data_IF_026925448512
#
_entry.id   IF_026925448512
#
_cell.length_a   1.000
_cell.length_b   1.000
_cell.length_c   1.000
_cell.angle_alpha   90.00
_cell.angle_beta   90.00
_cell.angle_gamma   90.00
#
_symmetry.space_group_name_H-M   'P 1'
#
loop_
_entity.id
_entity.type
_entity.pdbx_description
1 polymer ?
#
# COMPACT_ATOMS: atom_id res chain seq x y z
N UNK A 1 -14.01 -3.30 -31.24
CA UNK A 1 -13.77 -2.72 -29.43
C UNK A 1 -12.40 -2.75 -29.71
N UNK A 2 -11.79 -1.05 -29.63
CA UNK A 2 -10.08 -1.64 -29.32
C UNK A 2 -10.40 -2.01 -27.10
N UNK A 3 -9.87 -3.33 -27.32
CA UNK A 3 -9.47 -4.10 -25.96
C UNK A 3 -8.62 -2.82 -25.44
N UNK A 4 -8.99 -1.87 -24.25
CA UNK A 4 -8.30 -1.11 -23.90
C UNK A 4 -7.04 -2.11 -22.59
N UNK A 5 -6.14 -2.17 -23.60
CA UNK A 5 -4.86 -2.57 -22.48
C UNK A 5 -4.52 -2.15 -21.35
N UNK A 6 -4.92 -3.30 -20.28
CA UNK A 6 -4.42 -3.05 -18.99
C UNK A 6 -2.95 -1.86 -18.31
N UNK A 7 -2.93 -1.37 -18.27
CA UNK A 7 -1.51 -0.80 -17.87
C UNK A 7 -1.11 -1.02 -16.61
N UNK A 8 -2.16 -0.97 -15.45
CA UNK A 8 -2.10 -0.76 -13.99
C UNK A 8 -2.65 -1.53 -13.34
N UNK A 9 -2.32 -2.26 -12.23
CA UNK A 9 -2.77 -2.73 -11.51
C UNK A 9 -3.52 -2.06 -9.70
N UNK A 10 -4.30 -2.06 -9.46
CA UNK A 10 -4.68 -1.66 -8.27
C UNK A 10 -5.21 -2.78 -7.68
N UNK A 11 -4.25 -2.84 -6.48
CA UNK A 11 -4.73 -3.73 -5.09
C UNK A 11 -4.67 -2.76 -3.84
N UNK A 12 -5.48 -3.79 -3.47
CA UNK A 12 -6.28 -3.42 -1.72
C UNK A 12 -6.67 -5.15 -1.38
N UNK A 13 -6.64 -4.79 0.13
CA UNK A 13 -7.46 -5.74 1.17
C UNK A 13 -8.14 -5.27 1.61
N UNK A 14 -9.03 -5.89 2.28
CA UNK A 14 -10.34 -5.67 3.10
C UNK A 14 -10.72 -6.67 3.44
N UNK A 15 -11.61 -6.67 5.13
CA UNK A 15 -11.61 -7.93 5.74
C UNK A 15 -12.88 -7.95 7.09
N UNK A 16 -13.60 -8.82 7.23
CA UNK A 16 -15.06 -8.58 8.33
C UNK A 16 -15.67 -7.49 7.95
N UNK A 17 -16.05 -6.87 8.86
CA UNK A 17 -17.22 -6.07 8.71
C UNK A 17 -16.90 -4.39 7.67
N UNK A 18 -15.06 -4.20 7.92
CA UNK A 18 -14.87 -2.77 6.71
C UNK A 18 -15.50 -3.99 5.08
N UNK A 19 -15.76 -5.01 5.16
CA UNK A 19 -16.30 -5.05 3.42
C UNK A 19 -17.38 -3.97 2.96
N UNK A 20 -18.23 -3.90 3.97
CA UNK A 20 -19.57 -2.69 4.01
C UNK A 20 -19.13 -1.42 3.21
N UNK A 21 -17.54 -0.90 3.39
CA UNK A 21 -17.51 -0.05 3.36
C UNK A 21 -15.86 0.42 1.89
N UNK A 22 -15.77 -0.84 1.71
CA UNK A 22 -14.51 -0.75 0.21
C UNK A 22 -15.25 -0.46 -0.81
N UNK A 23 -16.39 -0.60 -1.24
CA UNK A 23 -17.13 -0.29 -2.31
C UNK A 23 -16.78 1.41 -2.83
N UNK A 24 -17.06 2.23 -1.72
CA UNK A 24 -16.33 3.50 -1.54
C UNK A 24 -14.82 3.82 -2.06
N UNK A 25 -14.26 3.42 -1.56
CA UNK A 25 -12.59 3.43 -2.00
C UNK A 25 -12.47 2.93 -3.57
N UNK A 26 -13.00 1.84 -3.88
CA UNK A 26 -12.99 1.51 -5.40
C UNK A 26 -13.63 2.40 -6.38
N UNK A 27 -15.02 2.52 -6.09
CA UNK A 27 -15.52 3.91 -6.93
C UNK A 27 -14.49 4.98 -6.99
N UNK A 28 -13.69 5.61 -6.05
CA UNK A 28 -13.41 6.97 -5.76
C UNK A 28 -11.91 6.25 -7.22
N UNK A 29 -11.32 5.09 -7.51
CA UNK A 29 -10.53 4.50 -8.41
C UNK A 29 -11.10 4.35 -9.40
N UNK A 30 -12.38 3.67 -10.06
CA UNK A 30 -13.33 3.61 -11.56
C UNK A 30 -13.44 5.56 -11.87
N UNK A 31 -13.98 6.20 -10.87
CA UNK A 31 -14.23 7.75 -11.01
C UNK A 31 -12.77 8.33 -11.93
N UNK A 32 -11.84 7.79 -11.36
CA UNK A 32 -10.39 8.51 -11.31
C UNK A 32 -10.07 9.29 -12.81
N UNK A 33 -9.08 9.72 -13.47
CA UNK A 33 -8.73 10.80 -15.02
C UNK A 33 -8.01 8.96 -15.69
N UNK A 34 -7.31 8.31 -14.80
CA UNK A 34 -6.63 7.30 -15.46
C UNK A 34 -7.71 5.92 -15.32
N UNK A 35 -7.72 5.52 -16.81
CA UNK A 35 -8.63 4.23 -16.82
C UNK A 35 -8.53 3.15 -17.40
N UNK A 36 -6.83 2.88 -18.07
CA UNK A 36 -6.20 1.87 -18.42
C UNK A 36 -5.86 0.78 -16.85
N UNK A 37 -6.67 0.59 -16.07
CA UNK A 37 -6.47 -0.04 -14.87
C UNK A 37 -7.84 -0.96 -14.36
N UNK A 38 -6.99 -2.24 -13.65
CA UNK A 38 -7.21 -3.33 -13.62
C UNK A 38 -7.48 -3.71 -11.83
N UNK A 39 -8.53 -3.52 -11.41
CA UNK A 39 -8.59 -3.21 -9.99
C UNK A 39 -8.70 -4.75 -9.24
N UNK A 40 -7.85 -5.48 -8.61
CA UNK A 40 -7.84 -6.61 -7.55
C UNK A 40 -7.90 -6.06 -5.68
N UNK A 41 -9.26 -6.45 -5.63
CA UNK A 41 -9.64 -6.55 -4.32
C UNK A 41 -9.37 -8.16 -3.60
N UNK A 42 -8.10 -8.38 -2.89
CA UNK A 42 -7.96 -9.64 -2.20
C UNK A 42 -8.13 -9.69 -1.23
N UNK A 43 -9.11 -10.89 -0.63
CA UNK A 43 -9.52 -11.14 0.56
C UNK A 43 -9.57 -12.60 1.27
N UNK A 44 -9.06 -12.96 2.41
CA UNK A 44 -9.43 -14.35 2.57
C UNK A 44 -10.44 -14.67 2.70
N UNK A 45 -10.74 -16.19 2.39
CA UNK A 45 -12.10 -16.99 2.44
C UNK A 45 -12.90 -16.92 3.19
N UNK A 46 -12.73 -16.75 4.39
CA UNK A 46 -13.34 -17.06 5.85
C UNK A 46 -14.19 -15.17 5.33
N UNK A 47 -13.84 -14.84 4.76
CA UNK A 47 -14.74 -12.73 4.93
C UNK A 47 -15.57 -13.10 3.97
N UNK A 48 -15.52 -13.74 2.77
CA UNK A 48 -16.38 -13.98 1.81
C UNK A 48 -17.91 -13.72 2.30
N UNK A 49 -18.08 -14.11 3.09
CA UNK A 49 -19.06 -13.90 3.53
C UNK A 49 -19.74 -12.44 3.89
N UNK A 50 -19.02 -11.58 4.13
CA UNK A 50 -18.99 -10.13 4.38
C UNK A 50 -18.83 -9.46 3.33
N UNK A 51 -19.62 -9.71 1.68
CA UNK A 51 -19.17 -9.30 0.97
C UNK A 51 -20.83 -8.69 0.93
N UNK A 52 -20.88 -7.36 0.86
CA UNK A 52 -22.12 -6.52 0.50
C UNK A 52 -22.82 -6.80 -0.60
N UNK A 53 -23.91 -6.58 -1.14
CA UNK A 53 -24.73 -6.63 -2.46
C UNK A 53 -23.75 -5.85 -3.33
N UNK A 54 -23.42 -4.45 -2.69
CA UNK A 54 -22.89 -3.67 -4.14
C UNK A 54 -21.49 -3.82 -4.11
N UNK A 55 -20.70 -4.62 -3.16
CA UNK A 55 -19.42 -4.92 -3.63
C UNK A 55 -19.62 -6.34 -4.69
N UNK A 56 -20.69 -7.28 -4.26
CA UNK A 56 -20.97 -8.41 -5.36
C UNK A 56 -21.50 -7.97 -6.80
N UNK A 57 -22.15 -6.77 -6.83
CA UNK A 57 -22.58 -6.59 -8.25
C UNK A 57 -21.01 -5.78 -9.14
N UNK A 58 -19.59 -5.05 -8.31
CA UNK A 58 -18.85 -5.05 -9.29
C UNK A 58 -18.12 -6.31 -9.25
N UNK A 59 -18.20 -7.21 -8.61
CA UNK A 59 -17.40 -8.25 -8.86
C UNK A 59 -18.00 -9.24 -10.19
N UNK A 60 -19.89 -9.29 -9.91
CA UNK A 60 -20.51 -10.11 -11.23
C UNK A 60 -20.18 -9.03 -12.73
N UNK A 61 -19.83 -7.83 -12.45
CA UNK A 61 -19.99 -7.11 -13.61
C UNK A 61 -18.49 -6.72 -14.56
N UNK A 62 -17.73 -7.83 -13.48
CA UNK A 62 -16.37 -7.62 -14.09
C UNK A 62 -15.63 -5.93 -14.14
N UNK A 63 -16.49 -5.53 -12.84
CA UNK A 63 -15.75 -3.67 -12.64
C UNK A 63 -14.58 -4.34 -11.89
N UNK A 64 -14.10 -5.13 -11.40
CA UNK A 64 -13.06 -5.36 -10.04
C UNK A 64 -12.69 -6.94 -10.44
N UNK A 65 -11.67 -7.36 -9.94
CA UNK A 65 -11.72 -8.80 -9.66
C UNK A 65 -11.55 -9.21 -8.06
N UNK A 66 -11.77 -10.39 -7.82
CA UNK A 66 -11.94 -10.63 -6.91
C UNK A 66 -10.95 -11.98 -5.99
N UNK A 67 -10.06 -11.80 -5.66
CA UNK A 67 -9.09 -12.70 -5.39
C UNK A 67 -9.00 -13.36 -3.78
N UNK A 68 -9.66 -14.50 -3.69
CA UNK A 68 -10.06 -15.24 -2.84
C UNK A 68 -8.49 -16.03 -2.37
N UNK A 69 -8.27 -15.85 -0.96
CA UNK A 69 -6.70 -16.78 -0.68
C UNK A 69 -7.43 -17.27 0.43
N UNK A 70 -6.79 -18.11 1.34
CA UNK A 70 -6.70 -19.38 2.26
C UNK A 70 -5.88 -18.56 3.50
N UNK A 71 -4.87 -18.00 3.70
CA UNK A 71 -4.28 -17.56 4.41
C UNK A 71 -4.56 -15.86 4.50
N UNK A 72 -4.76 -15.48 5.40
CA UNK A 72 -4.94 -13.86 5.79
C UNK A 72 -3.36 -13.37 6.41
N UNK A 73 -2.43 -12.72 5.31
CA UNK A 73 -1.74 -12.00 5.96
C UNK A 73 -1.74 -10.57 6.52
N UNK A 74 -3.18 -10.70 7.10
CA UNK A 74 -3.41 -8.91 7.18
C UNK A 74 -3.41 -7.95 6.41
N UNK A 75 -2.27 -6.93 6.47
CA UNK A 75 -2.20 -5.99 5.91
C UNK A 75 -1.49 -6.18 4.32
N UNK A 76 -0.49 -6.86 4.64
CA UNK A 76 0.29 -8.03 3.55
C UNK A 76 -0.37 -8.42 2.73
N UNK A 77 -1.56 -8.49 2.60
CA UNK A 77 -2.54 -9.45 1.70
C UNK A 77 -2.72 -8.28 1.00
N UNK A 78 -2.71 -7.39 0.26
CA UNK A 78 -2.98 -6.00 -0.61
C UNK A 78 -2.10 -5.80 -1.49
N UNK A 79 -0.44 -6.48 -0.89
CA UNK A 79 0.66 -6.95 -2.22
C UNK A 79 1.06 -8.19 -2.65
N UNK A 80 1.43 -9.04 -1.18
CA UNK A 80 1.70 -10.66 -1.36
C UNK A 80 1.32 -10.94 -2.63
N UNK A 81 -0.08 -11.09 -2.34
CA UNK A 81 -0.42 -12.51 -3.61
C UNK A 81 -0.71 -11.59 -4.83
N UNK A 82 -1.05 -10.87 -4.92
CA UNK A 82 -1.18 -9.59 -6.37
C UNK A 82 0.33 -9.41 -6.77
N UNK A 83 1.29 -9.27 -6.44
CA UNK A 83 2.43 -9.34 -6.87
C UNK A 83 3.02 -10.43 -7.38
N UNK A 84 2.85 -11.62 -6.66
CA UNK A 84 3.00 -12.90 -6.78
C UNK A 84 2.18 -13.14 -8.46
N UNK A 85 1.04 -12.70 -8.92
CA UNK A 85 0.16 -13.34 -9.51
C UNK A 85 0.59 -12.36 -11.04
N UNK A 86 0.71 -10.85 -10.65
CA UNK A 86 0.67 -9.80 -11.71
C UNK A 86 2.20 -9.37 -11.81
N UNK A 87 3.38 -9.74 -12.22
CA UNK A 87 4.75 -10.16 -12.49
C UNK A 87 4.85 -9.03 -13.13
N UNK A 88 4.60 -8.85 -14.45
CA UNK A 88 4.56 -8.19 -15.62
C UNK A 88 4.02 -6.41 -15.65
N UNK A 89 3.16 -6.14 -14.62
CA UNK A 89 2.68 -4.98 -14.71
C UNK A 89 2.63 -4.38 -13.51
N UNK A 90 3.15 -3.08 -13.63
CA UNK A 90 2.89 -1.77 -12.96
C UNK A 90 2.15 -2.08 -11.28
N UNK A 91 2.12 -2.15 -10.39
CA UNK A 91 0.85 -2.23 -9.27
C UNK A 91 1.02 -1.53 -7.94
N UNK A 92 -0.19 -0.28 -8.33
CA UNK A 92 -0.40 0.41 -7.33
C UNK A 92 -1.43 -0.45 -6.11
N UNK A 93 -0.76 -0.12 -4.50
CA UNK A 93 -1.01 -0.69 -3.45
C UNK A 93 -1.76 0.72 -2.81
N UNK A 94 -3.00 0.45 -2.38
CA UNK A 94 -4.20 1.25 -1.70
C UNK A 94 -4.46 0.89 -0.41
N UNK A 95 -4.73 1.51 0.44
CA UNK A 95 -5.94 0.79 1.39
C UNK A 95 -7.78 1.03 1.48
N UNK A 96 -8.22 -0.22 1.95
CA UNK A 96 -9.92 0.17 1.87
C UNK A 96 -10.69 1.28 2.29
N UNK A 97 -10.11 2.36 3.21
CA UNK A 97 -10.86 2.99 3.99
C UNK A 97 -10.88 4.26 3.40
N UNK A 98 -10.74 5.00 2.65
CA UNK A 98 -10.99 6.26 2.24
C UNK A 98 -11.11 6.98 0.56
N UNK A 99 -11.48 7.82 0.12
CA UNK A 99 -11.86 8.51 -0.63
C UNK A 99 -10.45 9.26 -1.55
N UNK A 100 -10.11 8.52 -2.88
CA UNK A 100 -8.93 8.41 -3.27
C UNK A 100 -9.09 9.93 -4.29
N UNK A 101 -7.84 10.25 -3.94
CA UNK A 101 -8.03 11.89 -5.70
C UNK A 101 -8.08 11.43 -6.57
N UNK A 102 -9.29 11.62 -7.50
CA UNK A 102 -9.26 11.26 -8.78
C UNK A 102 -7.83 11.31 -10.15
N UNK A 103 -7.03 11.81 -9.75
CA UNK A 103 -5.60 11.58 -9.98
C UNK A 103 -4.67 10.83 -9.66
N UNK A 104 -4.58 10.14 -8.25
CA UNK A 104 -4.01 9.27 -8.05
C UNK A 104 -3.44 8.22 -9.13
N UNK A 105 -3.79 7.56 -9.56
CA UNK A 105 -3.30 6.64 -10.54
C UNK A 105 -1.93 7.72 -11.50
N UNK A 106 -2.90 8.87 -12.77
CA UNK A 106 -2.34 9.39 -13.53
C UNK A 106 -0.83 9.94 -12.95
N UNK A 107 -0.75 10.42 -11.59
CA UNK A 107 0.24 10.93 -10.87
C UNK A 107 1.63 10.34 -10.71
N UNK A 108 1.06 8.90 -10.14
CA UNK A 108 1.65 7.62 -9.85
C UNK A 108 2.68 6.82 -11.00
N UNK A 109 1.83 6.46 -12.13
CA UNK A 109 2.12 6.18 -13.41
C UNK A 109 2.69 6.98 -14.03
N UNK A 110 2.51 8.52 -14.70
CA UNK A 110 3.62 9.39 -14.98
C UNK A 110 4.92 9.06 -14.66
N UNK A 111 4.67 9.53 -13.32
CA UNK A 111 6.72 9.53 -12.27
C UNK A 111 6.97 8.29 -12.53
N UNK A 112 6.12 7.14 -12.55
CA UNK A 112 6.67 5.92 -12.52
C UNK A 112 7.84 6.12 -14.24
N UNK A 113 6.73 6.19 -15.25
CA UNK A 113 7.41 6.54 -16.54
C UNK A 113 9.05 7.10 -16.39
N UNK A 114 9.13 8.11 -15.79
CA UNK A 114 10.23 8.58 -15.41
C UNK A 114 10.90 8.03 -14.78
N UNK A 115 10.74 6.84 -13.84
CA UNK A 115 11.65 6.70 -13.01
C UNK A 115 11.68 4.70 -12.80
N UNK A 116 11.46 4.35 -14.01
CA UNK A 116 11.41 2.66 -13.91
C UNK A 116 12.06 2.19 -12.70
N UNK A 117 12.98 2.19 -11.95
CA UNK A 117 13.84 1.51 -11.11
C UNK A 117 13.32 2.03 -9.47
N UNK A 118 12.37 2.88 -9.28
CA UNK A 118 11.78 3.49 -7.98
C UNK A 118 10.75 3.04 -7.75
N UNK A 119 10.20 2.62 -6.61
CA UNK A 119 9.21 2.54 -6.09
C UNK A 119 8.28 4.44 -5.41
N UNK A 120 7.05 4.60 -6.33
CA UNK A 120 6.75 6.19 -6.41
C UNK A 120 5.37 5.74 -5.14
N UNK A 121 5.65 7.06 -4.32
CA UNK A 121 4.75 7.16 -3.11
C UNK A 121 4.26 8.91 -3.21
N UNK A 122 2.80 8.46 -2.74
CA UNK A 122 2.69 9.84 -2.62
C UNK A 122 2.74 10.65 -1.51
N UNK A 123 2.89 9.72 -0.03
CA UNK A 123 3.19 9.80 0.84
C UNK A 123 3.75 9.00 1.60
N UNK A 124 5.16 9.93 1.97
CA UNK A 124 6.66 9.58 2.32
C UNK A 124 7.06 9.88 3.88
N UNK A 125 7.62 9.51 4.73
CA UNK A 125 8.41 9.94 5.76
C UNK A 125 9.61 9.24 5.32
N UNK A 126 10.36 10.25 6.08
CA UNK A 126 12.14 10.51 6.49
C UNK A 126 12.41 9.27 7.28
N UNK A 127 12.86 8.28 6.81
CA UNK A 127 14.11 8.38 8.51
C UNK A 127 15.15 8.81 8.38
N UNK A 128 15.35 8.98 9.75
CA UNK A 128 16.16 9.74 10.82
C UNK A 128 17.14 8.93 11.49
N UNK A 129 18.66 9.41 11.58
CA UNK A 129 19.24 8.51 11.96
C UNK A 129 20.18 9.69 13.42
N UNK A 130 20.47 9.51 14.45
CA UNK A 130 21.38 9.75 15.24
C UNK A 130 23.13 9.16 15.39
N UNK A 131 23.74 10.09 14.78
CA UNK A 131 25.18 9.59 14.85
C UNK A 131 24.90 8.25 14.08
N UNK A 132 25.32 6.93 14.71
CA UNK A 132 25.05 5.53 14.26
C UNK A 132 23.41 4.78 14.77
N UNK A 133 22.79 5.56 15.01
CA UNK A 133 21.44 4.88 15.36
C UNK A 133 20.27 5.31 14.76
N UNK A 134 19.13 4.67 14.24
CA UNK A 134 18.40 4.42 13.90
C UNK A 134 17.64 5.48 15.11
N UNK A 135 16.64 6.52 14.58
CA UNK A 135 16.07 6.98 15.65
C UNK A 135 14.67 6.40 15.63
N UNK A 136 13.91 6.19 16.91
CA UNK A 136 12.74 5.46 16.95
C UNK A 136 11.15 6.47 16.35
N UNK A 137 10.54 5.64 14.94
CA UNK A 137 9.39 6.25 14.33
C UNK A 137 8.74 7.20 14.52
N UNK A 138 8.11 7.15 15.91
CA UNK A 138 7.97 8.71 15.95
C UNK A 138 8.82 10.51 15.91
N UNK A 139 9.97 10.09 15.63
CA UNK A 139 10.86 10.89 15.10
C UNK A 139 11.55 11.15 13.83
N UNK A 140 11.01 10.30 13.18
CA UNK A 140 11.16 10.54 12.01
C UNK A 140 10.07 11.57 11.13
N UNK A 141 10.32 12.31 10.21
CA UNK A 141 9.78 13.19 9.61
C UNK A 141 8.39 12.81 8.63
N UNK A 142 6.94 12.86 9.43
CA UNK A 142 6.24 12.16 8.89
C UNK A 142 5.47 13.42 7.98
N UNK A 143 5.54 12.81 6.57
CA UNK A 143 4.56 13.65 5.73
C UNK A 143 5.74 14.20 4.91
N UNK A 144 6.75 13.57 4.58
CA UNK A 144 8.12 14.54 4.27
C UNK A 144 7.74 14.64 2.43
N UNK A 145 7.59 16.06 1.91
CA UNK A 145 7.80 16.55 1.03
C UNK A 145 8.83 17.35 0.26
N UNK A 146 9.61 17.43 0.82
CA UNK A 146 11.29 18.61 0.60
C UNK A 146 12.05 17.57 -0.33
N UNK A 147 11.51 16.16 -0.37
CA UNK A 147 13.12 15.51 -1.02
C UNK A 147 12.21 15.51 -2.72
N UNK A 148 13.15 15.97 -3.47
CA UNK A 148 12.55 15.32 -5.11
C UNK A 148 13.58 14.84 -5.64
N UNK A 149 14.29 13.89 -4.96
CA UNK A 149 14.92 12.70 -5.74
C UNK A 149 14.36 11.62 -5.08
N UNK A 150 15.04 10.71 -5.36
CA UNK A 150 15.09 9.25 -5.06
C UNK A 150 15.62 9.08 -4.06
N UNK A 151 15.32 8.36 -2.82
CA UNK A 151 16.11 8.10 -2.04
C UNK A 151 15.59 6.70 -1.11
N UNK A 152 16.64 5.60 -0.57
CA UNK A 152 16.83 4.94 0.50
C UNK A 152 15.94 5.33 2.00
N UNK A 153 16.63 6.85 2.25
CA UNK A 153 15.91 6.77 3.27
C UNK A 153 14.03 7.76 3.49
N UNK A 154 13.36 7.19 2.51
CA UNK A 154 12.27 7.61 2.14
C UNK A 154 11.41 6.30 2.51
N UNK A 155 10.83 6.07 3.68
CA UNK A 155 9.80 5.35 3.48
C UNK A 155 8.13 5.57 3.27
N UNK A 156 8.00 4.85 1.97
CA UNK A 156 6.08 4.80 1.50
C UNK A 156 5.46 4.20 2.46
N UNK A 157 4.22 4.94 2.35
CA UNK A 157 3.33 4.59 3.32
C UNK A 157 1.84 4.66 2.44
N UNK A 158 1.48 2.78 2.57
CA UNK A 158 0.27 2.70 1.88
C UNK A 158 -1.02 3.25 1.66
N UNK A 159 -0.98 4.37 2.82
CA UNK A 159 -2.35 5.42 2.90
C UNK A 159 -2.50 5.95 1.68
N UNK A 160 -1.20 6.46 1.26
CA UNK A 160 -1.33 7.77 0.25
C UNK A 160 -1.32 7.09 -0.96
N UNK A 161 -1.25 5.88 -1.54
CA UNK A 161 -1.13 4.88 -2.65
C UNK A 161 0.18 4.61 -2.83
N UNK A 162 1.05 3.49 -3.11
CA UNK A 162 2.45 3.15 -3.24
C UNK A 162 2.52 2.78 -4.96
N UNK A 163 3.10 2.98 -5.67
CA UNK A 163 3.61 2.07 -7.24
C UNK A 163 4.57 1.38 -7.14
N UNK A 164 4.58 0.49 -7.09
CA UNK A 164 5.60 -0.91 -7.19
C UNK A 164 5.57 -1.31 -9.24
N UNK A 165 7.10 -0.72 -9.67
CA UNK A 165 7.15 -1.20 -10.94
C UNK A 165 7.17 -2.53 -10.85
N UNK A 166 7.19 -3.71 -11.91
CA UNK A 166 6.99 -4.60 -12.45
C UNK A 166 8.49 -5.21 -12.26
N UNK A 167 7.95 -6.78 -10.98
CA UNK A 167 8.77 -7.63 -10.57
C UNK A 167 10.38 -6.50 -9.77
N UNK A 168 9.81 -5.29 -9.17
CA UNK A 168 11.03 -4.56 -8.52
C UNK A 168 11.21 -4.95 -6.51
N UNK A 169 10.52 -6.07 -6.44
CA UNK A 169 10.34 -6.90 -5.26
C UNK A 169 10.11 -8.19 -5.29
N UNK A 170 11.34 -8.68 -5.05
CA UNK A 170 11.14 -10.44 -4.83
C UNK A 170 10.30 -11.01 -3.71
N UNK A 171 8.88 -10.95 -4.52
CA UNK A 171 7.63 -11.98 -3.52
C UNK A 171 7.50 -12.89 -3.91
N UNK A 172 7.53 -13.89 -2.61
CA UNK A 172 7.33 -15.42 -3.19
C UNK A 172 7.18 -16.20 -1.52
N UNK A 173 7.32 -17.07 -1.47
CA UNK A 173 6.32 -18.06 -0.09
C UNK A 173 7.60 -17.64 1.14
N UNK A 174 8.69 -17.63 0.28
CA UNK A 174 9.86 -17.62 1.63
C UNK A 174 9.84 -16.54 2.69
N UNK A 175 9.04 -15.34 2.22
CA UNK A 175 8.56 -14.28 2.64
C UNK A 175 7.51 -14.37 3.89
N UNK A 176 6.83 -15.47 3.76
CA UNK A 176 5.36 -15.50 4.75
C UNK A 176 6.40 -15.86 6.28
N UNK A 177 7.42 -16.11 6.85
CA UNK A 177 7.87 -16.54 8.37
C UNK A 177 8.39 -14.88 9.13
N UNK A 178 9.13 -14.20 7.38
CA UNK A 178 9.45 -12.85 8.06
C UNK A 178 8.30 -11.76 8.26
N UNK A 179 7.22 -11.90 7.28
CA UNK A 179 5.72 -11.00 7.38
C UNK A 179 4.72 -11.91 8.57
N UNK A 180 4.85 -13.16 9.32
CA UNK A 180 4.96 -13.37 10.46
C UNK A 180 4.86 -12.41 11.39
N UNK A 181 6.52 -12.21 11.54
CA UNK A 181 7.49 -11.40 12.62
C UNK A 181 7.21 -9.87 12.31
N UNK A 182 6.48 -9.31 11.62
CA UNK A 182 6.66 -7.75 11.18
C UNK A 182 4.46 -7.62 10.54
N UNK A 183 3.61 -8.85 11.15
CA UNK A 183 2.03 -8.66 10.59
C UNK A 183 1.63 -7.78 10.62
N UNK A 184 1.45 -6.51 11.54
CA UNK A 184 0.91 -5.49 11.54
C UNK A 184 1.50 -4.09 10.97
N UNK A 185 2.75 -4.59 10.12
CA UNK A 185 3.19 -3.02 9.83
C UNK A 185 3.77 -3.74 8.18
N UNK A 186 2.93 -3.73 7.15
CA UNK A 186 3.58 -4.17 5.52
C UNK A 186 4.05 -2.90 5.37
N UNK A 187 4.47 -1.40 5.37
CA UNK A 187 5.07 -0.75 5.28
C UNK A 187 6.48 -0.74 5.59
N UNK A 188 6.71 -1.46 7.05
CA UNK A 188 7.91 -1.87 7.52
C UNK A 188 8.45 -2.55 6.58
N UNK A 189 7.67 -3.78 6.36
CA UNK A 189 8.62 -5.23 6.38
C UNK A 189 9.12 -4.51 4.16
N UNK A 190 8.06 -3.84 3.48
CA UNK A 190 8.44 -3.32 2.46
C UNK A 190 9.44 -2.98 2.34
N UNK A 191 9.44 -1.62 3.20
CA UNK A 191 11.07 -0.76 3.31
C UNK A 191 12.23 -2.23 3.94
N UNK A 192 12.09 -3.11 4.28
CA UNK A 192 13.25 -3.93 4.35
C UNK A 192 13.34 -4.71 3.14
N UNK A 193 12.50 -5.27 2.35
CA UNK A 193 12.69 -5.25 0.71
C UNK A 193 13.62 -4.61 -0.07
N UNK A 194 12.86 -3.05 0.28
CA UNK A 194 13.62 -2.48 -0.30
C UNK A 194 15.07 -2.14 -0.32
N UNK A 195 15.71 -1.92 1.02
CA UNK A 195 17.00 -1.75 1.60
C UNK A 195 17.83 -2.85 0.68
N UNK A 196 17.12 -4.34 1.29
CA UNK A 196 17.98 -5.49 0.87
C UNK A 196 18.33 -5.37 -0.81
N UNK A 197 17.23 -5.20 -1.67
CA UNK A 197 17.70 -4.62 -3.35
C UNK A 197 18.51 -3.43 -3.36
N UNK A 198 18.58 -2.57 -2.67
CA UNK A 198 18.77 -1.07 -3.26
C UNK A 198 17.71 -0.36 -3.99
N UNK A 199 16.30 -0.83 -3.72
CA UNK A 199 15.97 0.30 -4.55
C UNK A 199 15.13 1.23 -3.92
N UNK A 200 15.26 2.62 -4.17
CA UNK A 200 15.05 3.83 -3.41
C UNK A 200 13.92 4.09 -3.95
N UNK A 201 13.32 4.70 -2.87
CA UNK A 201 11.34 5.44 -3.05
C UNK A 201 11.67 6.70 -3.39
N UNK A 202 10.60 7.52 -4.55
CA UNK A 202 10.58 8.96 -4.73
C UNK A 202 8.98 9.49 -4.44
N UNK A 203 9.36 10.46 -3.86
CA UNK A 203 7.92 11.57 -3.78
C UNK A 203 7.83 11.39 -4.98
N UNK A 204 5.87 11.74 -5.08
CA UNK A 204 4.91 12.53 -6.22
C UNK A 204 4.47 13.33 -5.69
N UNK A 205 4.24 14.34 -5.92
CA UNK A 205 3.83 15.35 -5.37
C UNK A 205 2.35 15.62 -6.01
N UNK A 206 1.53 16.11 -4.60
CA UNK A 206 -0.02 15.58 -4.94
C UNK A 206 -0.78 16.54 -4.07
N UNK A 207 -1.80 16.71 -4.52
CA UNK A 207 -2.61 18.04 -3.27
C UNK A 207 -3.24 17.58 -2.36
N UNK A 208 -3.29 16.49 -1.90
CA UNK A 208 -4.28 15.18 -0.94
C UNK A 208 -3.04 14.31 -0.46
N UNK A 209 -2.54 14.91 0.59
CA UNK A 209 -1.46 14.11 1.27
C UNK A 209 -1.92 12.30 1.66
N UNK A 210 -3.36 12.58 1.79
CA UNK A 210 -3.82 11.26 2.28
C UNK A 210 -5.89 11.01 1.71
N UNK A 211 -5.77 10.01 1.67
CA UNK A 211 -7.56 9.88 1.17
C UNK A 211 -8.07 10.61 2.09
N UNK A 212 -9.17 11.19 1.80
CA UNK A 212 -10.19 12.15 2.10
C UNK A 212 -11.60 10.79 3.40
N UNK A 213 -11.70 11.11 3.96
CA UNK A 213 -12.96 10.33 5.23
C UNK A 213 -13.90 10.03 4.95
N UNK A 214 -14.92 8.79 4.26
CA UNK A 214 -16.22 8.31 4.10
C UNK A 214 -17.02 9.27 4.63
N UNK A 215 -17.03 9.47 6.16
CA UNK A 215 -17.66 10.44 6.73
C UNK A 215 -17.46 10.64 8.15
N UNK A 216 -17.79 11.40 8.93
CA UNK A 216 -17.36 11.45 10.30
C UNK A 216 -17.68 9.95 11.37
N UNK A 217 -18.79 9.68 11.36
CA UNK A 217 -19.22 8.49 11.39
C UNK A 217 -18.54 7.50 11.73
N UNK A 218 -18.55 6.95 9.75
CA UNK A 218 -17.69 5.98 9.69
C UNK A 218 -16.36 6.01 10.03
N UNK A 219 -15.11 6.86 9.87
CA UNK A 219 -14.00 7.10 10.07
C UNK A 219 -13.95 7.09 11.77
N UNK A 220 -14.79 7.31 12.54
CA UNK A 220 -15.04 6.89 13.99
C UNK A 220 -14.72 5.49 13.84
N UNK A 221 -15.74 4.30 13.45
CA UNK A 221 -15.60 3.48 13.41
C UNK A 221 -14.39 2.84 12.84
N UNK A 222 -13.67 3.10 11.76
CA UNK A 222 -12.88 2.37 10.97
C UNK A 222 -11.54 2.92 11.95
N UNK A 223 -11.49 4.04 12.24
CA UNK A 223 -10.19 4.60 13.30
C UNK A 223 -10.22 4.03 14.73
N UNK A 224 -11.01 3.73 15.34
CA UNK A 224 -10.80 2.86 16.91
C UNK A 224 -10.47 1.58 17.01
N UNK A 225 -10.53 0.60 15.52
CA UNK A 225 -10.10 -0.30 15.14
C UNK A 225 -8.83 -0.21 14.58
N UNK A 226 -8.35 1.29 14.40
CA UNK A 226 -7.54 0.87 12.97
C UNK A 226 -5.62 0.72 13.34
N UNK A 227 -4.91 0.61 12.18
CA UNK A 227 -3.55 -0.56 12.80
C UNK A 227 -3.12 0.79 13.21
N UNK A 228 -3.02 1.73 12.56
CA UNK A 228 -2.22 2.97 12.59
C UNK A 228 -2.04 3.16 14.17
N UNK A 229 -3.10 3.32 14.84
CA UNK A 229 -3.37 3.60 16.01
C UNK A 229 -2.80 2.66 17.34
N UNK A 230 -2.73 0.88 17.10
CA UNK A 230 -1.78 0.29 17.60
C UNK A 230 -0.42 -0.01 16.96
N UNK A 231 -0.07 0.72 15.71
CA UNK A 231 1.79 0.51 15.36
C UNK A 231 2.29 1.74 16.38
N UNK A 232 1.43 2.76 15.85
CA UNK A 232 2.26 3.83 16.53
C UNK A 232 2.19 4.03 17.97
N UNK A 233 1.26 4.35 18.46
CA UNK A 233 1.06 4.82 19.36
C UNK A 233 1.46 3.71 20.71
N UNK A 234 1.43 2.81 20.38
CA UNK A 234 2.27 0.80 21.81
C UNK A 234 3.88 0.74 20.84
N UNK A 235 4.24 1.98 19.86
CA UNK A 235 5.83 1.58 19.71
C UNK A 235 6.22 0.40 18.81
N UNK A 236 4.86 -0.47 18.30
CA UNK A 236 5.08 -1.24 17.14
C UNK A 236 5.81 -1.27 15.96
N UNK A 237 5.73 0.12 15.47
CA UNK A 237 6.85 -0.23 14.35
C UNK A 237 8.38 -0.01 14.80
N UNK A 238 8.47 0.76 16.18
CA UNK A 238 9.95 0.83 16.73
C UNK A 238 10.05 -0.87 16.81
N UNK A 239 9.27 -1.88 17.76
CA UNK A 239 9.79 -3.41 17.80
C UNK A 239 10.10 -3.85 16.37
N UNK A 240 9.01 -3.67 14.99
CA UNK A 240 9.28 -4.22 14.01
C UNK A 240 10.87 -3.96 13.58
N UNK A 241 10.51 -2.59 13.44
CA UNK A 241 12.66 -2.23 12.85
C UNK A 241 13.48 -2.54 13.61
N UNK A 242 13.63 -3.04 14.76
CA UNK A 242 14.17 -3.55 16.13
C UNK A 242 14.63 -5.18 15.08
N UNK A 243 13.40 -6.21 14.96
CA UNK A 243 13.49 -7.45 13.95
C UNK A 243 14.27 -7.10 12.83
N UNK A 244 14.71 -6.26 12.33
CA UNK A 244 15.40 -5.84 11.05
C UNK A 244 16.42 -4.88 11.42
N UNK A 245 16.75 -4.33 12.38
CA UNK A 245 17.66 -3.66 12.40
C UNK A 245 19.47 -3.68 11.42
N UNK A 246 19.30 -4.62 11.07
CA UNK A 246 20.44 -5.18 10.38
C UNK A 246 20.28 -4.22 9.01
N UNK A 247 19.18 -4.64 8.69
CA UNK A 247 18.78 -4.10 7.19
C UNK A 247 18.45 -2.90 7.31
N UNK A 248 17.72 -2.36 8.50
CA UNK A 248 17.56 -0.59 8.45
C UNK A 248 19.08 0.46 8.70
N UNK A 249 20.34 -0.30 9.25
CA UNK A 249 21.64 0.28 9.19
C UNK A 249 22.23 0.30 8.19
N UNK A 250 22.08 -0.18 7.05
CA UNK A 250 22.36 -0.51 5.21
C UNK A 250 22.17 1.14 4.93
N UNK A 251 21.29 1.51 5.79
CA UNK A 251 20.97 3.62 5.38
C UNK A 251 21.77 4.48 5.37
N UNK A 252 22.55 3.97 6.40
CA UNK A 252 23.35 4.85 6.70
C UNK A 252 24.59 5.44 5.52
#
# INVERSE_FOLDING_TARGET
MLKNTIKIIISLTSYGLRLKYVSKTIFSILNGTFKDVHIVLTIAKKDKQFIPTELQLLIDTNAIELLLVDEDLGPHTKYFYVMKKYKELPIITIDDDGIYDPKLVETLYKKYLENKNCICARRVHKILFNNKDILNYRRWIFDYNKEKNQSLQLLATGVGGVLYPPNILEISDNNLEEIKKCFYADDIYLKVLEIRKNIPVIWVENNWLQPKPFSKEIDKQIKENGLWRINTLKDRNDKYIKKFINDFNKLR
#
